data_IF_203568519760
#
_entry.id   IF_203568519760
#
_cell.length_a   1.000
_cell.length_b   1.000
_cell.length_c   1.000
_cell.angle_alpha   90.00
_cell.angle_beta   90.00
_cell.angle_gamma   90.00
#
_symmetry.space_group_name_H-M   'P 1'
#
loop_
_entity.id
_entity.type
_entity.pdbx_description
1 polymer ?
#
# COMPACT_ATOMS: atom_id res chain seq x y z
N UNK A 1 -9.48 -7.86 -20.28
CA UNK A 1 -9.43 -9.14 -19.40
C UNK A 1 -8.17 -8.86 -18.74
N UNK A 2 -7.79 -8.24 -17.71
CA UNK A 2 -6.31 -7.40 -17.15
C UNK A 2 -6.38 -7.69 -15.89
N UNK A 3 -5.43 -8.63 -14.90
CA UNK A 3 -5.79 -8.41 -13.84
C UNK A 3 -4.04 -8.67 -14.09
N UNK A 4 -3.42 -7.30 -13.30
CA UNK A 4 -2.12 -7.85 -13.07
C UNK A 4 -1.31 -7.72 -11.64
N UNK A 5 -1.19 -8.34 -11.06
CA UNK A 5 -0.55 -9.38 -9.79
C UNK A 5 0.65 -9.25 -9.65
N UNK A 6 1.66 -8.13 -9.34
CA UNK A 6 2.97 -8.68 -9.19
C UNK A 6 3.43 -8.57 -7.67
N UNK A 7 3.77 -10.11 -7.07
CA UNK A 7 4.51 -9.75 -6.07
C UNK A 7 5.64 -10.36 -5.38
N UNK A 8 6.49 -9.66 -5.18
CA UNK A 8 8.28 -10.29 -4.68
C UNK A 8 8.24 -10.38 -3.62
N UNK A 9 7.92 -11.26 -2.61
CA UNK A 9 7.97 -11.27 -0.94
C UNK A 9 7.38 -12.89 -0.56
N UNK A 10 7.57 -13.12 0.57
CA UNK A 10 7.65 -14.42 1.31
C UNK A 10 6.52 -14.86 1.67
N UNK A 11 5.68 -13.70 2.03
CA UNK A 11 3.93 -13.67 2.64
C UNK A 11 3.18 -12.15 1.78
N UNK A 12 2.05 -12.43 1.05
CA UNK A 12 1.46 -11.45 -0.24
C UNK A 12 0.06 -11.84 -0.32
N UNK A 13 -0.85 -11.48 0.01
CA UNK A 13 -2.58 -11.40 -0.16
C UNK A 13 -2.80 -10.56 -1.20
N UNK A 14 -3.53 -10.56 -1.91
CA UNK A 14 -4.13 -9.36 -3.27
C UNK A 14 -5.22 -9.86 -3.30
N UNK A 15 -5.83 -8.61 -3.42
CA UNK A 15 -7.61 -9.16 -3.43
C UNK A 15 -7.44 -7.24 -4.92
N UNK A 16 -7.79 -7.40 -5.94
CA UNK A 16 -7.86 -6.17 -6.73
C UNK A 16 -7.41 -6.80 -8.02
N UNK A 17 -7.62 -5.80 -9.20
CA UNK A 17 -7.22 -6.43 -10.51
C UNK A 17 -5.36 -6.14 -10.74
N UNK A 18 -5.12 -4.96 -10.41
CA UNK A 18 -3.99 -4.43 -10.31
C UNK A 18 -2.99 -3.66 -9.17
N UNK A 19 -2.10 -4.84 -8.92
CA UNK A 19 -1.68 -4.87 -7.64
C UNK A 19 -0.31 -4.82 -7.39
N UNK A 20 0.95 -4.67 -6.86
CA UNK A 20 2.14 -4.55 -7.27
C UNK A 20 2.99 -4.61 -5.35
N UNK A 21 3.75 -5.64 -5.59
CA UNK A 21 3.87 -5.90 -3.83
C UNK A 21 5.35 -6.11 -3.97
N UNK A 22 6.41 -5.20 -3.38
CA UNK A 22 7.51 -5.59 -2.65
C UNK A 22 8.70 -5.95 -1.58
N UNK A 23 8.83 -7.23 -1.30
CA UNK A 23 9.08 -7.66 0.38
C UNK A 23 8.08 -7.92 0.91
N UNK A 24 8.41 -8.83 2.57
CA UNK A 24 8.60 -9.93 2.98
C UNK A 24 6.86 -10.39 3.63
N UNK A 25 5.83 -9.09 4.12
CA UNK A 25 4.56 -9.69 4.66
C UNK A 25 3.79 -8.81 4.50
N UNK A 26 2.57 -8.99 3.02
CA UNK A 26 1.66 -7.85 2.80
C UNK A 26 0.37 -8.17 2.97
N UNK A 27 -0.76 -7.43 2.78
CA UNK A 27 -2.13 -7.46 2.28
C UNK A 27 -2.18 -6.11 1.76
N UNK A 28 -3.18 -6.55 1.02
CA UNK A 28 -3.54 -5.54 -0.15
C UNK A 28 -4.90 -6.15 -0.97
N UNK A 29 -5.92 -5.54 -0.74
CA UNK A 29 -7.20 -5.09 -0.89
C UNK A 29 -7.61 -4.09 -1.47
N UNK A 30 -7.73 -3.95 -2.73
CA UNK A 30 -8.55 -2.69 -3.65
C UNK A 30 -7.81 -2.93 -4.72
N UNK A 31 -8.67 -2.34 -6.14
CA UNK A 31 -8.28 -1.53 -7.36
C UNK A 31 -6.85 -0.83 -7.52
N UNK A 32 -5.62 -1.26 -8.18
CA UNK A 32 -4.58 -0.15 -8.24
C UNK A 32 -3.77 0.32 -6.94
N UNK A 33 -2.82 -0.82 -6.40
CA UNK A 33 -2.50 -0.50 -5.58
C UNK A 33 -1.28 -0.92 -5.45
N UNK A 34 -0.13 -0.30 -4.97
CA UNK A 34 1.30 -0.47 -5.04
C UNK A 34 1.78 -0.34 -3.46
N UNK A 35 2.61 -1.33 -3.19
CA UNK A 35 2.95 -2.04 -1.63
C UNK A 35 4.32 -2.02 -1.74
N UNK A 36 5.34 -1.67 -0.77
CA UNK A 36 6.53 -1.79 -0.90
C UNK A 36 7.10 -2.11 0.81
N UNK A 37 7.86 -2.63 1.38
CA UNK A 37 8.04 -2.49 2.87
C UNK A 37 8.10 -4.32 3.13
N UNK A 38 8.59 -3.91 4.68
CA UNK A 38 8.37 -5.40 4.99
C UNK A 38 7.21 -6.28 5.75
N UNK A 39 6.41 -4.86 6.50
CA UNK A 39 4.89 -5.80 6.96
C UNK A 39 4.19 -4.19 6.69
N UNK A 40 3.24 -4.69 5.37
CA UNK A 40 2.38 -3.34 5.03
C UNK A 40 1.04 -3.81 4.64
N UNK A 41 0.18 -3.42 5.45
CA UNK A 41 -1.39 -3.38 4.46
C UNK A 41 -1.67 -2.23 4.26
N UNK A 42 -2.61 -2.69 3.31
CA UNK A 42 -2.95 -1.56 2.74
C UNK A 42 -4.74 -2.20 1.80
N UNK A 43 -5.41 -1.29 2.48
CA UNK A 43 -6.94 -1.65 2.53
C UNK A 43 -7.61 -0.04 1.58
N UNK A 44 -8.11 -0.29 0.28
CA UNK A 44 -8.86 0.50 -1.30
C UNK A 44 -8.26 0.92 -2.38
N UNK A 45 -9.24 2.04 -2.83
CA UNK A 45 -8.54 1.58 -4.52
C UNK A 45 -7.54 2.77 -4.49
N UNK A 46 -6.18 2.64 -5.90
CA UNK A 46 -5.31 3.47 -5.45
C UNK A 46 -4.59 3.93 -4.11
N UNK A 47 -3.91 3.07 -3.98
CA UNK A 47 -2.98 2.96 -2.95
C UNK A 47 -1.38 3.19 -3.27
N UNK A 48 -0.90 3.61 -2.37
CA UNK A 48 0.53 3.49 -2.48
C UNK A 48 1.13 3.59 -1.34
N UNK A 49 1.90 2.50 -1.30
CA UNK A 49 1.99 2.45 0.46
C UNK A 49 4.00 2.15 0.22
N UNK A 50 4.93 2.97 1.21
CA UNK A 50 6.56 2.98 0.69
C UNK A 50 7.06 2.67 2.36
N UNK A 51 6.88 1.83 2.88
CA UNK A 51 7.15 1.89 4.56
C UNK A 51 7.66 0.12 5.00
N UNK A 52 8.36 0.75 6.48
CA UNK A 52 9.00 -0.66 6.72
C UNK A 52 7.49 -1.60 7.63
N UNK A 53 6.80 -0.89 8.11
CA UNK A 53 5.77 -1.12 8.83
C UNK A 53 4.93 -0.24 8.92
N UNK A 54 3.44 -0.64 7.51
CA UNK A 54 2.15 0.55 7.89
C UNK A 54 1.41 -0.33 7.29
N UNK A 55 -0.22 0.85 7.91
CA UNK A 55 -1.28 0.90 7.47
C UNK A 55 -2.29 1.70 6.94
N UNK A 56 -2.24 1.41 5.63
CA UNK A 56 -3.37 2.59 4.76
C UNK A 56 -4.65 2.03 4.40
N UNK A 57 -5.70 2.81 4.61
CA UNK A 57 -6.86 2.55 4.50
C UNK A 57 -7.64 3.56 3.65
N UNK A 58 -8.61 3.46 2.88
CA UNK A 58 -9.52 4.29 2.34
C UNK A 58 -8.46 4.53 0.50
N UNK A 59 -9.39 5.00 -0.30
CA UNK A 59 -9.01 5.56 -1.46
C UNK A 59 -8.52 6.65 -1.58
N UNK A 60 -7.49 6.39 -2.86
CA UNK A 60 -6.24 7.72 -3.18
C UNK A 60 -5.04 7.91 -2.27
N UNK A 61 -4.79 7.01 -1.33
CA UNK A 61 -3.73 7.09 -0.50
C UNK A 61 -2.39 6.78 -0.32
N UNK A 62 -1.64 7.76 -0.19
CA UNK A 62 -0.23 8.00 -0.05
C UNK A 62 0.44 7.92 1.64
N UNK A 63 1.31 6.56 1.79
CA UNK A 63 2.18 7.73 3.04
C UNK A 63 3.44 6.76 2.74
N UNK A 64 4.94 7.18 2.76
CA UNK A 64 6.22 7.08 2.88
C UNK A 64 6.49 7.14 4.81
N UNK A 65 7.51 6.19 5.10
CA UNK A 65 7.83 6.92 6.22
C UNK A 65 8.76 5.14 6.82
N UNK A 66 9.30 5.20 7.95
CA UNK A 66 9.31 3.56 8.32
C UNK A 66 8.45 2.71 8.87
N UNK A 67 7.56 3.70 9.90
CA UNK A 67 6.31 3.26 10.67
C UNK A 67 5.49 4.32 10.30
N UNK A 68 4.16 4.25 9.18
CA UNK A 68 3.43 4.87 9.69
C UNK A 68 1.98 4.51 9.44
N UNK A 69 0.79 4.76 9.79
CA UNK A 69 -0.70 4.70 9.91
C UNK A 69 -0.91 6.20 8.63
N UNK A 70 -2.13 5.59 7.83
CA UNK A 70 -2.72 6.96 6.89
C UNK A 70 -3.93 6.06 7.05
N UNK A 71 -5.11 6.68 7.07
CA UNK A 71 -6.53 6.38 6.79
C UNK A 71 -6.99 7.54 6.22
N UNK A 72 -7.30 7.70 5.04
CA UNK A 72 -7.55 8.71 4.05
C UNK A 72 -8.24 8.56 2.57
N UNK A 73 -9.62 9.08 2.84
CA UNK A 73 -9.85 9.24 1.60
C UNK A 73 -9.33 10.73 0.97
N UNK A 74 -8.52 10.29 0.06
CA UNK A 74 -7.50 11.75 -0.18
C UNK A 74 -6.79 12.68 0.65
N UNK A 75 -5.84 11.84 1.86
CA UNK A 75 -5.27 12.74 2.53
C UNK A 75 -3.48 13.03 1.54
N UNK A 76 -3.18 14.17 1.15
CA UNK A 76 -1.87 14.43 1.11
C UNK A 76 -1.50 14.14 2.43
N UNK A 77 -0.39 13.49 2.82
CA UNK A 77 0.73 13.69 4.18
C UNK A 77 1.59 14.77 3.88
N UNK A 78 1.52 16.02 4.15
CA UNK A 78 2.32 17.32 3.85
C UNK A 78 3.63 17.18 5.19
N UNK A 79 4.68 16.42 4.89
CA UNK A 79 5.30 16.50 5.77
C UNK A 79 5.61 17.88 5.84
N UNK A 80 5.06 18.65 6.80
CA UNK A 80 5.69 20.23 7.27
C UNK A 80 7.12 19.98 7.94
N UNK A 81 8.26 20.24 6.73
CA UNK A 81 9.52 20.43 7.23
C UNK A 81 9.42 21.76 7.56
N UNK A 82 10.20 22.49 8.47
CA UNK A 82 10.42 23.51 9.02
C UNK A 82 10.65 24.62 8.21
#
# INVERSE_FOLDING_TARGET
MGNTSITEGKTALSLGNTTIKRGKTKLTMGNSSITRGKKTTSLGASTIASAKTKLTMGNASFSRGTTTTSFRKAFFAKRKTL
#
